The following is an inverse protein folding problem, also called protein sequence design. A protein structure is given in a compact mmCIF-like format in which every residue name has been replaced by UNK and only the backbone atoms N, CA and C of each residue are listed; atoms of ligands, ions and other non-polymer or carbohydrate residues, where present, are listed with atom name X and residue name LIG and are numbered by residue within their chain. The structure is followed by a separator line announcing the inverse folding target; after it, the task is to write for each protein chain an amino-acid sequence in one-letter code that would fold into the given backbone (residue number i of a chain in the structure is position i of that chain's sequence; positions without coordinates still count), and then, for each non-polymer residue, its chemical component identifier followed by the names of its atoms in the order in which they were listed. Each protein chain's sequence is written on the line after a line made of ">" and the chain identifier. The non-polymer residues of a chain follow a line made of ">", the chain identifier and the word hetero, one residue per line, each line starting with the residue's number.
data_IF_169946270079
#
_entry.id   IF_169946270079
#
_cell.length_a   1.000
_cell.length_b   1.000
_cell.length_c   1.000
_cell.angle_alpha   90.00
_cell.angle_beta   90.00
_cell.angle_gamma   90.00
#
_symmetry.space_group_name_H-M   'P 1'
#
loop_
_entity.id
_entity.type
_entity.pdbx_description
1 polymer ?
#
# COMPACT_ATOMS: atom_id res chain seq x y z
N UNK A 1 -4.81 15.09 12.24
CA UNK A 1 -5.79 14.94 11.89
C UNK A 1 -6.47 13.68 11.12
N UNK A 2 -5.78 13.15 10.04
CA UNK A 2 -6.53 11.71 9.57
C UNK A 2 -5.84 11.17 10.64
N UNK A 3 -5.63 10.95 11.73
CA UNK A 3 -5.03 9.27 12.84
C UNK A 3 -6.75 9.32 13.67
N UNK A 4 -7.39 9.84 13.91
CA UNK A 4 -8.28 9.60 14.22
C UNK A 4 -9.41 8.50 13.21
N UNK A 5 -8.87 8.27 12.14
CA UNK A 5 -9.46 6.98 11.50
C UNK A 5 -8.48 5.57 11.26
N UNK A 6 -7.60 5.70 12.11
CA UNK A 6 -6.62 4.94 12.34
C UNK A 6 -7.12 3.68 12.89
N UNK A 7 -7.40 2.51 12.67
CA UNK A 7 -7.80 0.87 12.65
C UNK A 7 -6.47 0.23 12.40
N UNK A 8 -5.83 0.19 13.76
CA UNK A 8 -4.49 -1.45 13.57
C UNK A 8 -5.14 -2.41 14.48
N UNK A 9 -5.01 -3.50 13.59
CA UNK A 9 -5.19 -5.06 13.96
C UNK A 9 -4.83 -5.20 14.97
N UNK A 10 -5.44 -6.06 16.23
CA UNK A 10 -4.67 -6.31 17.86
C UNK A 10 -3.56 -6.82 17.56
N UNK A 11 -2.97 -7.50 16.51
CA UNK A 11 -1.83 -8.46 16.79
C UNK A 11 -1.00 -7.64 15.89
N UNK A 12 -1.08 -6.66 15.28
CA UNK A 12 -0.23 -5.81 14.50
C UNK A 12 0.27 -4.80 15.35
N UNK A 13 -0.54 -4.42 16.46
CA UNK A 13 -0.48 -3.50 17.85
C UNK A 13 0.18 -3.98 18.91
N UNK A 14 0.12 -5.31 18.99
CA UNK A 14 0.61 -5.90 20.11
C UNK A 14 2.18 -5.69 19.64
N UNK A 15 2.74 -6.66 18.15
CA UNK A 15 3.74 -6.87 17.70
C UNK A 15 4.70 -5.87 17.82
N UNK A 16 4.10 -4.71 17.47
CA UNK A 16 4.76 -2.98 17.49
C UNK A 16 5.03 -2.61 18.98
N UNK A 17 4.32 -2.69 20.09
CA UNK A 17 4.54 -2.27 21.30
C UNK A 17 5.48 -3.33 22.28
N UNK A 18 5.60 -4.92 21.43
CA UNK A 18 6.61 -5.98 22.02
C UNK A 18 8.20 -5.17 21.04
N UNK A 19 7.80 -4.86 19.99
CA UNK A 19 9.24 -4.37 19.27
C UNK A 19 9.26 -5.64 18.47
N UNK A 20 8.30 -6.41 18.22
CA UNK A 20 8.36 -7.54 17.28
C UNK A 20 8.63 -6.78 15.68
N UNK A 21 9.18 -7.61 14.18
CA UNK A 21 9.42 -6.41 13.19
C UNK A 21 7.85 -7.34 12.36
N UNK A 22 7.02 -5.82 12.00
CA UNK A 22 5.78 -5.96 11.00
C UNK A 22 6.41 -5.38 9.84
N UNK A 23 5.72 -5.94 8.42
CA UNK A 23 5.64 -5.68 7.02
C UNK A 23 4.13 -5.57 6.79
N UNK A 24 3.96 -3.88 6.27
CA UNK A 24 3.06 -3.81 5.76
C UNK A 24 2.89 -4.29 4.08
N UNK A 25 2.07 -4.58 3.74
CA UNK A 25 1.29 -4.74 2.61
C UNK A 25 0.24 -4.07 1.85
N UNK A 26 0.29 -3.71 0.44
CA UNK A 26 -0.84 -2.85 -0.25
C UNK A 26 -1.84 -3.91 -0.58
N UNK A 27 -3.05 -2.68 -0.33
CA UNK A 27 -4.30 -3.61 -1.04
C UNK A 27 -4.25 -3.14 -3.03
N UNK A 28 -3.75 -2.26 -3.36
CA UNK A 28 -4.29 -2.12 -5.06
C UNK A 28 -3.85 -3.12 -5.70
N UNK A 29 -2.88 -4.36 -5.31
CA UNK A 29 -2.73 -5.44 -6.18
C UNK A 29 -3.89 -6.27 -6.02
N UNK A 30 -4.42 -6.53 -4.78
CA UNK A 30 -5.24 -7.06 -4.83
C UNK A 30 -6.46 -6.89 -5.69
N UNK A 31 -7.11 -5.47 -5.34
CA UNK A 31 -8.56 -4.71 -5.65
C UNK A 31 -8.60 -4.66 -7.74
N UNK A 32 -6.85 -4.31 -8.07
CA UNK A 32 -6.84 -3.77 -9.25
C UNK A 32 -5.61 -4.62 -10.31
N UNK A 33 -4.18 -5.29 -9.48
CA UNK A 33 -3.52 -6.44 -9.91
C UNK A 33 -3.95 -6.97 -10.66
N UNK A 34 -4.86 -7.89 -9.94
CA UNK A 34 -4.75 -9.30 -10.50
C UNK A 34 -6.32 -10.03 -10.33
N UNK A 35 -6.85 -10.93 -11.08
CA UNK A 35 -7.88 -11.13 -11.16
C UNK A 35 -8.53 -11.97 -9.75
N UNK A 36 -9.77 -12.08 -9.37
CA UNK A 36 -10.53 -12.95 -8.58
C UNK A 36 -10.57 -14.38 -8.90
N UNK A 37 -10.37 -15.76 -7.78
CA UNK A 37 -10.03 -15.53 -7.13
C UNK A 37 -8.22 -15.24 -6.56
N UNK A 38 -7.50 -15.16 -7.46
CA UNK A 38 -5.82 -15.37 -7.56
C UNK A 38 -5.52 -13.99 -6.61
N UNK A 39 -6.09 -13.26 -6.58
CA UNK A 39 -5.69 -11.90 -5.79
C UNK A 39 -6.34 -11.81 -4.22
N UNK A 40 -7.11 -12.47 -3.76
CA UNK A 40 -7.40 -12.51 -2.37
C UNK A 40 -5.81 -14.05 -1.99
N UNK A 41 -6.20 -14.82 -2.65
CA UNK A 41 -5.26 -16.11 -2.66
C UNK A 41 -3.79 -15.70 -2.49
N UNK A 42 -3.13 -14.86 -3.35
CA UNK A 42 -1.91 -14.27 -3.14
C UNK A 42 -1.38 -13.13 -2.20
N UNK A 43 -2.66 -12.35 -1.87
CA UNK A 43 -2.40 -11.60 -0.56
C UNK A 43 -2.52 -12.66 0.76
N UNK A 44 -3.57 -13.52 0.87
CA UNK A 44 -2.95 -14.24 1.71
C UNK A 44 -1.83 -15.27 1.60
N UNK A 45 -1.33 -15.66 1.15
CA UNK A 45 0.12 -16.10 0.82
C UNK A 45 1.21 -15.75 0.81
N UNK A 46 1.05 -14.00 0.51
CA UNK A 46 1.75 -13.19 1.01
C UNK A 46 2.02 -12.88 2.47
N UNK A 47 0.52 -12.74 3.01
CA UNK A 47 0.82 -12.90 5.06
C UNK A 47 1.41 -14.19 5.32
N UNK A 48 1.04 -15.74 4.74
CA UNK A 48 2.14 -16.80 5.10
C UNK A 48 3.28 -16.73 5.14
N UNK A 49 3.85 -15.89 4.17
CA UNK A 49 5.47 -15.43 3.71
C UNK A 49 5.93 -14.68 4.61
N UNK A 50 5.47 -13.72 5.02
CA UNK A 50 5.86 -12.51 6.05
C UNK A 50 5.94 -13.42 7.34
N UNK A 51 5.21 -13.70 7.62
CA UNK A 51 4.72 -14.94 9.19
C UNK A 51 6.19 -15.76 9.26
N UNK A 52 6.03 -16.52 8.11
CA UNK A 52 7.60 -17.67 7.82
C UNK A 52 8.96 -17.26 7.78
N UNK A 53 8.59 -15.60 7.24
CA UNK A 53 10.10 -14.75 7.69
C UNK A 53 10.18 -14.29 9.16
N UNK A 54 9.17 -14.59 10.12
CA UNK A 54 9.22 -14.07 11.51
C UNK A 54 8.89 -12.83 11.77
N UNK A 55 7.98 -12.03 11.13
CA UNK A 55 7.13 -10.96 10.76
C UNK A 55 5.76 -11.21 11.06
N UNK A 56 5.11 -9.93 11.52
CA UNK A 56 3.66 -9.81 11.33
C UNK A 56 3.21 -9.28 10.49
N UNK A 57 2.52 -9.59 9.46
CA UNK A 57 2.01 -9.03 8.43
C UNK A 57 1.13 -7.58 8.66
N UNK A 58 0.86 -6.92 7.84
CA UNK A 58 -0.35 -5.38 8.13
C UNK A 58 -0.62 -4.97 6.58
N UNK A 59 -1.63 -6.11 6.17
CA UNK A 59 -2.02 -5.27 5.04
C UNK A 59 -3.19 -4.39 5.23
N UNK A 60 -2.75 -3.35 4.26
CA UNK A 60 -3.53 -1.90 4.64
C UNK A 60 -4.88 -1.68 3.44
N UNK A 61 -5.27 -1.01 3.82
CA UNK A 61 -6.55 -0.48 2.93
C UNK A 61 -7.66 0.24 3.82
N UNK A 62 -8.72 1.21 3.23
CA UNK A 62 -9.65 1.55 3.95
C UNK A 62 -10.66 1.45 3.06
N UNK A 63 -11.90 0.54 4.69
CA UNK A 63 -12.80 -0.06 4.84
C UNK A 63 -13.69 1.03 5.65
N UNK A 64 -15.08 1.61 4.87
CA UNK A 64 -15.93 1.85 5.70
C UNK A 64 -15.28 3.22 6.27
N UNK A 65 -14.54 4.10 5.56
CA UNK A 65 -13.50 5.42 5.38
C UNK A 65 -12.91 4.94 7.40
N UNK A 66 -12.18 3.69 7.60
CA UNK A 66 -11.26 3.32 8.49
C UNK A 66 -9.93 3.43 7.45
N UNK A 67 -8.78 3.50 8.07
CA UNK A 67 -7.12 3.86 7.78
C UNK A 67 -6.95 2.38 8.44
N UNK A 68 -7.29 1.02 8.02
CA UNK A 68 -6.98 -0.34 8.34
C UNK A 68 -5.48 -0.64 8.14
N UNK A 69 -4.75 -1.29 9.23
CA UNK A 69 -3.21 -1.30 8.92
C UNK A 69 -3.34 -3.15 9.83
N UNK A 70 -3.58 -3.78 9.20
CA UNK A 70 -3.79 -5.10 9.39
C UNK A 70 -5.37 -5.41 8.81
N UNK A 71 -5.76 -6.29 7.98
CA UNK A 71 -6.66 -7.26 7.68
C UNK A 71 -7.45 -8.36 7.55
N UNK A 72 -8.67 -8.90 8.00
CA UNK A 72 -8.63 -10.25 8.44
C UNK A 72 -9.12 -10.90 7.59
N UNK A 73 -8.75 -12.35 7.28
CA UNK A 73 -8.90 -13.24 5.78
C UNK A 73 -10.45 -12.50 4.75
N UNK A 74 -11.24 -12.49 5.90
CA UNK A 74 -12.80 -12.13 5.18
C UNK A 74 -12.46 -10.69 4.07
N UNK A 75 -11.81 -9.75 5.15
CA UNK A 75 -11.73 -8.17 4.33
C UNK A 75 -10.50 -8.31 2.99
N UNK A 76 -9.79 -9.04 2.94
CA UNK A 76 -9.20 -9.34 2.13
C UNK A 76 -9.64 -9.95 0.81
N UNK A 77 -10.45 -11.32 1.38
CA UNK A 77 -11.82 -11.91 0.23
C UNK A 77 -12.32 -10.75 -0.62
N UNK A 78 -13.13 -9.51 0.63
CA UNK A 78 -14.20 -9.18 0.15
C UNK A 78 -13.44 -8.14 -0.33
N UNK A 79 -12.02 -7.77 -0.73
CA UNK A 79 -10.85 -6.75 -1.38
C UNK A 79 -11.04 -7.80 -3.20
N UNK A 80 -10.74 -8.41 -2.90
CA UNK A 80 -10.61 -9.22 -4.26
C UNK A 80 -11.98 -10.02 -4.89
N UNK A 81 -12.81 -9.69 -3.97
CA UNK A 81 -14.47 -10.07 -4.89
C UNK A 81 -14.64 -8.87 -5.47
N UNK A 82 -14.45 -7.71 -4.66
CA UNK A 82 -15.00 -6.56 -5.15
C UNK A 82 -14.58 -6.21 -6.52
N UNK A 83 -12.89 -5.96 -6.28
CA UNK A 83 -12.23 -5.95 -7.79
C UNK A 83 -12.04 -4.43 -7.74
N UNK A 84 -12.24 -4.09 -9.06
CA UNK A 84 -12.47 -2.54 -9.23
C UNK A 84 -13.46 -1.38 -8.73
N UNK A 85 -14.41 -2.34 -8.27
CA UNK A 85 -15.62 -1.79 -7.38
C UNK A 85 -15.17 -0.81 -6.67
N UNK A 86 -13.99 -1.60 -5.91
CA UNK A 86 -13.31 -0.91 -4.26
C UNK A 86 -12.71 0.48 -5.48
N UNK A 87 -12.63 1.45 -4.88
CA UNK A 87 -11.69 2.20 -5.50
C UNK A 87 -10.15 2.04 -5.39
N UNK A 88 -9.33 2.63 -6.19
CA UNK A 88 -7.85 2.59 -5.74
C UNK A 88 -7.83 4.16 -5.55
N UNK A 89 -6.99 4.31 -4.42
CA UNK A 89 -6.43 5.42 -3.65
C UNK A 89 -5.18 5.81 -3.56
N UNK A 90 -5.09 6.91 -4.59
CA UNK A 90 -2.89 7.70 -3.92
C UNK A 90 -3.71 8.77 -2.79
N UNK A 91 -2.26 9.11 -2.64
CA UNK A 91 -2.79 10.25 -1.70
C UNK A 91 -4.31 11.15 -2.01
N UNK A 92 -3.95 12.03 -2.60
CA UNK A 92 -5.32 13.01 -2.97
C UNK A 92 -6.32 12.30 -2.74
N UNK A 93 -6.77 10.59 -3.03
CA UNK A 93 -7.91 10.36 -2.40
C UNK A 93 -7.99 10.13 -1.90
N UNK A 94 -7.08 9.73 -0.83
CA UNK A 94 -7.59 9.43 1.03
C UNK A 94 -8.37 10.37 1.51
N UNK A 95 -8.32 12.24 1.75
CA UNK A 95 -8.97 12.98 2.51
C UNK A 95 -10.99 12.14 1.87
N UNK A 96 -11.28 12.23 0.41
CA UNK A 96 -12.36 12.02 -0.27
C UNK A 96 -12.81 10.71 0.19
N UNK A 97 -12.29 9.70 0.13
CA UNK A 97 -12.54 8.47 0.95
C UNK A 97 -12.85 7.98 2.00
N UNK A 98 -12.04 8.64 2.76
CA UNK A 98 -12.13 8.63 4.43
C UNK A 98 -13.32 9.76 4.79
N UNK A 99 -13.69 10.76 4.14
CA UNK A 99 -15.29 11.69 4.40
C UNK A 99 -16.64 11.39 3.75
N UNK A 100 -16.40 10.56 3.07
CA UNK A 100 -17.40 9.50 2.55
C UNK A 100 -18.02 8.13 2.74
N UNK A 101 -16.85 7.78 3.63
CA UNK A 101 -16.94 6.34 4.56
C UNK A 101 -17.22 5.08 3.36
N UNK A 102 -16.07 5.55 2.50
CA UNK A 102 -15.93 4.59 1.43
C UNK A 102 -14.79 3.39 1.54
N UNK A 103 -14.61 2.58 0.79
CA UNK A 103 -13.79 1.49 0.84
C UNK A 103 -12.83 1.81 -0.29
N UNK A 104 -11.70 1.40 -0.24
CA UNK A 104 -10.20 2.25 -0.76
C UNK A 104 -9.19 1.25 -0.98
N UNK A 105 -8.65 0.45 -2.08
CA UNK A 105 -7.65 0.04 -2.20
C UNK A 105 -6.13 0.70 -2.38
N UNK A 106 -5.59 0.90 -1.61
CA UNK A 106 -4.48 1.74 -1.21
C UNK A 106 -3.12 1.04 -2.28
N UNK A 107 -2.85 2.52 -2.78
CA UNK A 107 -1.36 2.30 -3.96
C UNK A 107 -0.45 2.40 -2.40
N UNK A 108 0.81 1.94 -3.25
CA UNK A 108 2.44 2.49 -2.57
C UNK A 108 1.94 3.85 -1.59
N UNK A 109 2.03 4.83 -2.42
CA UNK A 109 1.54 5.94 -1.57
C UNK A 109 0.81 5.92 -0.45
N UNK A 110 -0.28 5.38 -0.44
CA UNK A 110 -1.20 5.55 0.53
C UNK A 110 -0.70 4.24 1.46
N UNK A 111 -0.25 3.16 0.68
CA UNK A 111 0.10 2.39 1.93
C UNK A 111 1.37 2.96 3.10
N UNK A 112 1.85 3.85 2.41
CA UNK A 112 3.15 4.25 3.00
C UNK A 112 2.88 5.16 3.87
N UNK A 113 1.72 5.80 3.65
CA UNK A 113 1.03 7.18 4.47
C UNK A 113 1.12 6.11 5.89
N UNK A 114 -0.92 5.51 5.53
CA UNK A 114 -1.08 4.37 6.54
C UNK A 114 0.04 3.66 7.39
N UNK A 115 0.86 2.55 7.35
CA UNK A 115 2.30 2.30 7.57
C UNK A 115 2.76 3.43 8.50
N UNK A 116 3.39 4.33 7.71
CA UNK A 116 3.96 5.50 8.65
C UNK A 116 2.78 6.14 10.20
N UNK A 117 1.92 6.06 9.84
CA UNK A 117 0.56 6.78 11.11
C UNK A 117 0.14 5.67 11.77
N UNK A 118 0.39 4.05 11.56
CA UNK A 118 0.90 3.23 12.51
C UNK A 118 2.13 2.78 13.16
N UNK A 119 3.35 3.34 12.29
CA UNK A 119 4.21 2.87 13.18
C UNK A 119 5.07 1.76 12.18
N UNK A 120 4.62 1.21 11.27
CA UNK A 120 5.18 0.45 10.58
C UNK A 120 6.09 0.89 9.77
N UNK A 121 7.94 0.39 9.85
CA UNK A 121 8.88 1.26 9.31
C UNK A 121 8.94 0.09 7.90
N UNK A 122 8.52 -0.97 7.32
CA UNK A 122 8.74 -1.70 6.50
C UNK A 122 7.64 -2.29 5.36
N UNK A 123 7.65 -2.13 4.52
CA UNK A 123 6.64 -2.13 3.80
C UNK A 123 7.25 -3.01 2.08
N UNK A 124 6.54 -3.81 1.68
CA UNK A 124 6.90 -5.46 0.70
C UNK A 124 5.59 -4.93 -0.23
N UNK A 125 6.35 -4.87 -1.15
CA UNK A 125 5.31 -4.55 -2.72
C UNK A 125 5.82 -5.58 -4.00
N UNK A 126 5.02 -5.71 -5.25
CA UNK A 126 5.64 -5.98 -6.28
C UNK A 126 5.93 -4.75 -7.29
N UNK A 127 5.83 -3.88 -7.31
CA UNK A 127 6.51 -2.96 -8.33
C UNK A 127 6.08 -1.47 -7.65
N UNK A 128 6.93 -0.33 -7.56
CA UNK A 128 6.67 1.00 -7.52
C UNK A 128 5.86 1.52 -8.74
N UNK A 129 5.34 2.83 -8.47
CA UNK A 129 4.89 3.87 -9.50
C UNK A 129 6.03 4.28 -9.63
N UNK A 130 6.10 5.28 -10.76
CA UNK A 130 7.47 5.91 -10.76
C UNK A 130 6.96 6.85 -12.14
N UNK A 131 8.00 7.60 -13.05
CA UNK A 131 7.80 8.36 -14.73
C UNK A 131 7.70 7.36 -15.54
N UNK A 132 6.22 7.77 -16.15
CA UNK A 132 5.34 6.67 -17.39
C UNK A 132 6.80 7.46 -18.49
N UNK A 133 6.33 6.79 -19.68
CA UNK A 133 6.66 6.92 -21.03
C UNK A 133 5.83 7.85 -21.30
N UNK A 134 7.12 8.65 -21.76
CA UNK A 134 6.21 10.23 -22.41
C UNK A 134 5.83 11.54 -21.23
N UNK A 135 5.97 11.14 -20.12
CA UNK A 135 6.34 12.17 -19.21
C UNK A 135 7.07 13.70 -19.60
N UNK A 136 8.09 13.41 -19.70
CA UNK A 136 8.66 14.64 -20.57
C UNK A 136 7.65 15.68 -21.44
N UNK A 137 6.36 15.30 -22.03
CA UNK A 137 5.23 15.46 -22.24
C UNK A 137 4.18 15.82 -21.55
N UNK A 138 3.74 14.30 -20.84
CA UNK A 138 2.73 14.57 -19.98
C UNK A 138 2.39 15.20 -18.95
N UNK A 139 3.98 14.83 -18.15
CA UNK A 139 4.06 15.16 -16.90
C UNK A 139 3.27 13.70 -15.74
N UNK A 140 3.14 12.45 -16.51
CA UNK A 140 2.30 11.60 -16.06
C UNK A 140 3.32 11.14 -15.17
N UNK A 141 3.00 11.26 -14.21
CA UNK A 141 4.40 10.83 -12.57
C UNK A 141 3.69 10.06 -11.67
N UNK A 142 4.01 8.86 -10.92
CA UNK A 142 3.37 8.30 -9.97
C UNK A 142 3.68 9.22 -8.60
N UNK A 143 2.67 9.40 -7.40
CA UNK A 143 2.68 9.96 -6.05
C UNK A 143 3.69 9.25 -5.83
N UNK A 144 3.76 8.32 -5.95
CA UNK A 144 4.57 6.84 -4.96
C UNK A 144 6.37 7.78 -4.95
N UNK A 145 6.33 8.40 -5.56
CA UNK A 145 7.89 8.84 -5.84
C UNK A 145 8.12 10.26 -4.96
N UNK A 146 6.75 11.16 -4.68
CA UNK A 146 6.86 12.24 -4.13
C UNK A 146 6.51 11.52 -2.76
N UNK A 147 5.69 10.32 -2.37
CA UNK A 147 5.77 10.14 -1.12
C UNK A 147 6.87 8.90 -0.40
N UNK A 148 7.70 8.26 -1.36
CA UNK A 148 8.98 8.08 -0.89
C UNK A 148 9.89 9.39 -0.84
N UNK A 149 9.92 10.19 -1.11
CA UNK A 149 10.67 11.39 -1.09
C UNK A 149 10.43 11.66 0.78
N UNK A 150 9.23 11.52 1.31
CA UNK A 150 8.88 12.39 2.63
C UNK A 150 8.21 11.52 4.05
N UNK A 151 7.97 10.29 3.30
CA UNK A 151 7.53 9.12 4.29
C UNK A 151 8.65 8.45 4.65
N UNK A 152 8.77 8.14 5.80
CA UNK A 152 10.31 7.08 6.30
C UNK A 152 9.45 5.73 6.68
N UNK A 153 9.32 4.91 5.36
CA UNK A 153 9.01 3.71 5.29
C UNK A 153 10.14 3.12 3.99
N UNK A 154 10.70 2.18 4.45
CA UNK A 154 11.16 1.66 3.40
C UNK A 154 10.24 0.70 2.79
N UNK A 155 10.49 0.58 1.30
CA UNK A 155 9.49 -0.03 0.50
C UNK A 155 10.42 -1.12 -0.67
N UNK A 156 10.14 -2.38 0.03
CA UNK A 156 11.00 -3.56 -0.63
C UNK A 156 10.01 -3.62 -1.83
N UNK A 157 10.65 -3.98 -2.83
CA UNK A 157 9.97 -4.30 -4.30
C UNK A 157 10.95 -4.37 -5.80
N UNK A 158 10.05 -4.97 -6.25
CA UNK A 158 11.05 -5.69 -7.74
C UNK A 158 11.68 -4.42 -8.64
N UNK A 159 11.61 -3.63 -8.09
CA UNK A 159 12.16 -2.23 -8.94
C UNK A 159 10.57 -1.46 -8.96
N UNK A 160 10.58 -0.44 -10.15
CA UNK A 160 9.57 -0.08 -11.04
C UNK A 160 8.75 -0.48 -11.74
N UNK A 161 7.45 -0.76 -12.03
CA UNK A 161 6.86 -1.61 -12.96
C UNK A 161 7.12 -1.34 -14.51
N UNK A 162 7.55 -2.66 -14.98
CA UNK A 162 8.23 -2.57 -16.47
C UNK A 162 7.96 -1.43 -17.17
N UNK A 163 6.54 -1.51 -17.05
CA UNK A 163 5.59 -0.61 -18.13
C UNK A 163 6.25 1.06 -17.99
N UNK A 164 6.97 1.33 -17.28
CA UNK A 164 7.53 2.60 -16.48
C UNK A 164 8.23 2.99 -17.54
N UNK A 165 8.57 4.40 -17.30
CA UNK A 165 10.51 4.89 -17.83
C UNK A 165 11.46 4.69 -16.64
N UNK A 166 12.16 3.82 -16.85
CA UNK A 166 12.89 3.95 -15.68
C UNK A 166 14.31 4.52 -15.41
N UNK A 167 14.70 4.93 -16.42
CA UNK A 167 15.98 5.75 -16.49
C UNK A 167 15.22 7.04 -15.76
N UNK A 168 14.20 7.59 -16.13
CA UNK A 168 13.57 8.89 -15.74
C UNK A 168 13.33 8.50 -14.24
N UNK A 169 12.12 7.20 -14.10
CA UNK A 169 12.49 7.39 -12.10
C UNK A 169 13.61 7.04 -11.52
N UNK A 170 14.70 6.42 -12.19
CA UNK A 170 16.12 6.92 -11.34
C UNK A 170 16.09 7.90 -11.43
N UNK A 171 16.41 8.91 -12.51
CA UNK A 171 16.49 9.98 -12.54
C UNK A 171 15.75 11.04 -11.15
N UNK A 172 14.60 10.92 -11.09
CA UNK A 172 13.78 10.91 -10.50
C UNK A 172 14.03 11.02 -9.27
N UNK A 173 13.99 9.83 -8.72
CA UNK A 173 14.48 9.38 -7.33
C UNK A 173 15.61 10.02 -7.06
N UNK A 174 16.65 10.43 -7.46
CA UNK A 174 17.95 11.18 -7.61
C UNK A 174 18.19 12.55 -6.74
N UNK A 175 16.96 13.14 -7.37
CA UNK A 175 16.70 14.46 -7.43
C UNK A 175 16.39 14.95 -6.01
N UNK A 176 15.24 13.52 -5.91
CA UNK A 176 14.81 13.42 -4.51
C UNK A 176 15.59 13.37 -3.35
N UNK A 177 16.49 12.45 -3.14
CA UNK A 177 17.25 11.85 -2.44
C UNK A 177 17.01 10.34 -2.12
#
# INVERSE_FOLDING_TARGET
>A
MISHHLDIAPEVMDALNEGRPVVALESTIISHGMPYPQNAETALRVEQQARAGGAVPATVAILGGQLKAGLTPREIDYLGEKGAKVAKVSRRDLPIILARGQDGATTVASTMIIARLAGIAVFATGGIGGVHRGATQTLDISADLQELARTNVAVVCAGAKSILDLELTLEYLETYG
#
